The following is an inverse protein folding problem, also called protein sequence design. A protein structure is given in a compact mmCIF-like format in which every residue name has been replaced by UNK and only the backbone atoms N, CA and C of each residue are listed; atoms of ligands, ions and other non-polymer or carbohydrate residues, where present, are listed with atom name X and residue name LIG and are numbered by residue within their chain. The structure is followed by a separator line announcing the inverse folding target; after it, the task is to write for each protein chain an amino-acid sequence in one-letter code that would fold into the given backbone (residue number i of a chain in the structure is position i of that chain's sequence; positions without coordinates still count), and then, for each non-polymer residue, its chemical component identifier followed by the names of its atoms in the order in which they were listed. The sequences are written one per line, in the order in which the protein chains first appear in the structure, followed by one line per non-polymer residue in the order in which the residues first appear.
data_IF_918267156278
#
_entry.id   IF_918267156278
#
_cell.length_a   1.000
_cell.length_b   1.000
_cell.length_c   1.000
_cell.angle_alpha   90.00
_cell.angle_beta   90.00
_cell.angle_gamma   90.00
#
_symmetry.space_group_name_H-M   'P 1'
#
loop_
_entity.id
_entity.type
_entity.pdbx_description
1 polymer ?
#
# COMPACT_ATOMS: atom_id res chain seq x y z
N UNK A 1 -17.89 -5.30 11.28
CA UNK A 1 -17.27 -5.22 12.14
C UNK A 1 -17.07 -6.71 12.84
N UNK A 2 -16.20 -6.88 13.70
CA UNK A 2 -16.01 -8.21 14.07
C UNK A 2 -16.30 -7.75 15.93
N UNK A 3 -16.59 -7.86 16.53
CA UNK A 3 -17.06 -7.98 18.41
C UNK A 3 -15.76 -7.39 18.67
N UNK A 4 -14.54 -8.22 18.55
CA UNK A 4 -13.40 -7.74 18.91
C UNK A 4 -13.34 -6.49 18.15
N UNK A 5 -13.12 -6.29 17.05
CA UNK A 5 -12.89 -4.99 16.45
C UNK A 5 -13.82 -3.51 17.39
N UNK A 6 -15.11 -3.87 17.74
CA UNK A 6 -15.93 -2.88 17.94
C UNK A 6 -15.02 -2.47 19.51
N UNK A 7 -14.82 -3.65 20.11
CA UNK A 7 -14.48 -3.79 21.61
C UNK A 7 -13.12 -2.88 22.04
N UNK A 8 -11.99 -2.36 20.65
CA UNK A 8 -11.10 -2.46 20.92
C UNK A 8 -11.17 -0.56 20.15
N UNK A 9 -11.96 -0.11 19.35
CA UNK A 9 -12.35 0.90 18.98
C UNK A 9 -13.33 1.70 20.05
N UNK A 10 -14.30 0.74 20.96
CA UNK A 10 -14.83 1.45 22.12
C UNK A 10 -13.72 2.02 23.00
N UNK A 11 -12.88 1.03 23.47
CA UNK A 11 -11.89 1.36 24.47
C UNK A 11 -10.57 2.69 23.44
N UNK A 12 -10.62 2.70 22.81
CA UNK A 12 -9.87 4.20 21.84
C UNK A 12 -10.96 4.99 22.04
N UNK A 13 -11.94 4.98 22.07
CA UNK A 13 -12.84 5.97 21.85
C UNK A 13 -12.96 6.75 23.29
N UNK A 14 -13.25 5.91 24.72
CA UNK A 14 -13.50 6.56 26.16
C UNK A 14 -11.99 6.90 26.43
N UNK A 15 -10.80 5.81 26.07
CA UNK A 15 -9.72 6.63 26.49
C UNK A 15 -8.96 8.00 25.96
N UNK A 16 -9.65 8.45 24.45
CA UNK A 16 -9.87 9.99 23.96
C UNK A 16 -10.32 10.82 25.00
N UNK A 17 -11.62 10.42 25.11
CA UNK A 17 -12.81 11.31 25.99
C UNK A 17 -12.61 11.45 27.48
N UNK A 18 -12.05 10.28 28.07
CA UNK A 18 -12.32 9.96 29.96
C UNK A 18 -10.33 10.30 29.73
N UNK A 19 -9.30 9.84 29.20
CA UNK A 19 -8.07 9.68 29.86
C UNK A 19 -8.15 8.34 30.42
N UNK A 20 -8.77 7.13 30.45
CA UNK A 20 -9.43 6.63 31.32
C UNK A 20 -9.99 4.55 30.32
N UNK A 21 -8.81 3.59 30.13
CA UNK A 21 -9.29 2.60 29.30
C UNK A 21 -10.70 2.32 30.01
N UNK A 22 -11.28 1.07 29.04
CA UNK A 22 -12.48 0.38 29.68
C UNK A 22 -12.39 0.15 30.67
N UNK A 23 -13.06 -0.50 31.34
CA UNK A 23 -12.88 -1.34 32.66
C UNK A 23 -13.98 -2.45 32.40
N UNK A 24 -13.49 -3.55 33.34
CA UNK A 24 -14.17 -4.97 33.34
C UNK A 24 -16.07 -4.38 32.73
N UNK A 25 -16.40 -3.85 33.83
CA UNK A 25 -18.09 -3.69 33.61
C UNK A 25 -18.84 -3.38 32.47
N UNK A 26 -17.83 -2.25 31.86
CA UNK A 26 -17.92 -1.13 30.45
C UNK A 26 -17.77 -2.94 29.80
N UNK A 27 -16.58 -3.12 29.85
CA UNK A 27 -16.42 -4.19 28.57
C UNK A 27 -17.25 -5.37 28.27
N UNK A 28 -17.67 -5.90 29.45
CA UNK A 28 -18.87 -6.51 29.35
C UNK A 28 -20.32 -6.32 29.12
N UNK A 29 -20.24 -4.92 29.61
CA UNK A 29 -21.66 -4.38 28.83
C UNK A 29 -21.71 -4.15 27.44
N UNK A 30 -20.44 -3.65 26.66
CA UNK A 30 -20.36 -3.37 25.37
C UNK A 30 -20.34 -4.94 24.51
N UNK A 31 -19.79 -6.15 25.01
CA UNK A 31 -19.57 -6.72 24.68
C UNK A 31 -20.98 -7.81 24.34
N UNK A 32 -21.75 -7.46 25.93
CA UNK A 32 -23.10 -8.18 25.94
C UNK A 32 -24.07 -7.41 25.10
N UNK A 33 -23.85 -6.28 24.61
CA UNK A 33 -24.85 -5.16 23.67
C UNK A 33 -24.56 -5.65 22.58
N UNK A 34 -23.58 -6.16 22.09
CA UNK A 34 -23.30 -6.31 20.12
C UNK A 34 -23.82 -8.27 20.65
N UNK A 35 -24.29 -8.71 21.37
CA UNK A 35 -24.68 -9.67 21.50
C UNK A 35 -25.97 -9.83 21.67
N UNK A 36 -26.62 -9.08 21.55
CA UNK A 36 -28.01 -8.69 21.81
C UNK A 36 -28.93 -9.28 23.40
N UNK A 37 -27.87 -9.28 24.65
CA UNK A 37 -27.97 -9.61 25.89
C UNK A 37 -29.01 -9.00 26.33
N UNK A 38 -29.60 -9.02 27.10
CA UNK A 38 -30.69 -7.96 28.31
C UNK A 38 -29.73 -7.76 29.42
N UNK A 39 -29.50 -6.49 30.14
CA UNK A 39 -29.24 -6.02 31.09
C UNK A 39 -29.28 -6.82 32.03
N UNK A 40 -30.22 -7.60 32.48
CA UNK A 40 -30.61 -9.11 33.49
C UNK A 40 -29.47 -9.89 33.06
N UNK A 41 -29.05 -10.40 32.20
CA UNK A 41 -28.25 -11.28 31.61
C UNK A 41 -26.50 -10.92 31.57
N UNK A 42 -26.15 -9.57 31.28
CA UNK A 42 -24.92 -8.61 31.54
C UNK A 42 -24.88 -8.94 33.21
N UNK A 43 -25.67 -8.55 34.16
CA UNK A 43 -25.83 -7.99 35.29
C UNK A 43 -25.49 -9.71 35.99
N UNK A 44 -25.85 -10.72 35.78
CA UNK A 44 -25.65 -12.01 36.22
C UNK A 44 -24.28 -12.59 35.56
N UNK A 45 -23.63 -12.39 34.44
CA UNK A 45 -22.68 -13.05 33.83
C UNK A 45 -21.26 -11.49 34.91
N UNK A 46 -21.54 -10.36 35.12
CA UNK A 46 -20.40 -9.74 35.98
C UNK A 46 -20.95 -9.81 37.42
N UNK A 47 -21.98 -10.52 37.77
CA UNK A 47 -22.56 -10.61 39.08
C UNK A 47 -22.80 -9.36 40.18
N UNK A 48 -23.38 -8.47 39.28
CA UNK A 48 -23.92 -7.16 39.61
C UNK A 48 -25.61 -7.00 39.87
N UNK A 49 -25.88 -6.01 39.90
CA UNK A 49 -27.39 -5.43 39.91
C UNK A 49 -27.58 -5.42 38.55
N UNK A 50 -28.82 -5.32 38.21
CA UNK A 50 -29.65 -4.76 37.06
C UNK A 50 -29.09 -2.91 36.91
N UNK A 51 -29.78 -2.44 37.84
CA UNK A 51 -29.51 -1.49 38.02
C UNK A 51 -28.16 -0.53 37.79
N UNK A 52 -27.04 -1.51 38.27
CA UNK A 52 -25.80 -0.76 37.87
C UNK A 52 -25.41 -0.93 36.43
N UNK A 53 -25.52 -1.99 36.00
CA UNK A 53 -25.53 -2.21 34.54
C UNK A 53 -26.44 -1.05 33.83
N UNK A 54 -27.46 -1.09 34.48
CA UNK A 54 -27.87 0.48 33.77
C UNK A 54 -27.05 1.94 33.94
N UNK A 55 -27.32 2.11 34.92
CA UNK A 55 -26.49 3.31 35.18
C UNK A 55 -25.46 3.80 34.52
N UNK A 56 -24.14 2.55 34.26
CA UNK A 56 -22.77 2.31 33.68
C UNK A 56 -23.14 2.69 32.27
N UNK A 57 -23.90 1.57 31.85
CA UNK A 57 -24.74 1.42 29.79
C UNK A 57 -25.10 3.25 29.81
N UNK A 58 -25.82 3.50 30.82
CA UNK A 58 -26.60 4.89 30.16
C UNK A 58 -25.24 5.91 29.91
N UNK A 59 -24.47 6.29 31.28
CA UNK A 59 -23.12 6.76 30.93
C UNK A 59 -22.00 6.50 29.88
N UNK A 60 -21.82 5.33 29.08
CA UNK A 60 -21.20 5.01 28.18
C UNK A 60 -21.83 5.61 26.52
N UNK A 61 -23.40 5.25 26.90
CA UNK A 61 -24.40 6.13 25.32
C UNK A 61 -24.38 7.53 25.78
N UNK A 62 -23.77 8.19 26.66
CA UNK A 62 -24.12 9.60 26.56
C UNK A 62 -22.29 10.13 26.31
N UNK A 63 -21.44 9.10 26.36
CA UNK A 63 -20.04 9.43 25.77
C UNK A 63 -19.78 8.96 24.37
N UNK A 64 -20.36 7.94 23.95
CA UNK A 64 -20.63 7.62 22.43
C UNK A 64 -21.12 8.33 21.95
N UNK A 65 -22.44 9.25 22.47
CA UNK A 65 -23.41 10.50 21.32
C UNK A 65 -22.47 11.39 21.27
N UNK A 66 -21.91 12.04 22.59
CA UNK A 66 -20.90 13.19 22.32
C UNK A 66 -19.87 12.89 21.52
N UNK A 67 -19.33 11.79 21.35
CA UNK A 67 -18.24 11.33 20.38
C UNK A 67 -18.85 11.30 18.82
N UNK A 68 -19.85 10.80 18.63
CA UNK A 68 -20.32 10.70 17.57
C UNK A 68 -21.38 11.86 16.87
N UNK A 69 -21.70 12.45 17.17
CA UNK A 69 -22.58 13.42 16.96
C UNK A 69 -23.95 13.39 16.66
N UNK A 70 -24.33 12.46 17.53
CA UNK A 70 -25.69 11.15 17.16
C UNK A 70 -26.31 10.94 18.47
N UNK A 71 -27.60 10.13 18.63
CA UNK A 71 -28.00 10.27 19.91
C UNK A 71 -27.66 8.61 20.11
N UNK A 72 -27.04 8.13 20.47
CA UNK A 72 -26.46 6.41 20.89
C UNK A 72 -27.04 6.01 22.30
N UNK A 73 -28.15 4.76 21.95
CA UNK A 73 -28.45 3.89 22.51
C UNK A 73 -27.87 2.45 22.52
N UNK A 74 -28.59 1.49 23.26
CA UNK A 74 -28.52 -0.10 23.11
C UNK A 74 -28.68 -0.64 21.98
N UNK A 75 -29.95 0.10 21.12
CA UNK A 75 -30.66 -0.59 20.16
C UNK A 75 -29.60 -0.40 18.61
N UNK A 76 -29.25 1.09 18.81
CA UNK A 76 -28.40 2.00 17.75
C UNK A 76 -27.00 1.69 17.68
N UNK A 77 -26.65 1.38 18.81
CA UNK A 77 -24.96 0.78 18.78
C UNK A 77 -24.45 0.72 17.68
N UNK A 78 -24.51 -0.67 17.59
CA UNK A 78 -24.04 -0.86 16.72
C UNK A 78 -24.00 -0.35 15.41
N UNK A 79 -24.79 0.43 14.73
CA UNK A 79 -25.25 1.12 13.66
C UNK A 79 -24.28 2.23 13.77
N UNK A 80 -24.24 2.88 15.08
CA UNK A 80 -23.88 3.86 15.10
C UNK A 80 -22.42 4.35 15.34
N UNK A 81 -21.90 3.22 15.36
CA UNK A 81 -19.75 3.05 15.07
C UNK A 81 -19.84 2.86 13.98
N UNK A 82 -20.28 1.77 13.18
CA UNK A 82 -20.61 1.47 11.49
C UNK A 82 -20.31 2.99 10.93
N UNK A 83 -21.58 3.55 11.21
CA UNK A 83 -21.65 4.93 10.53
C UNK A 83 -20.22 6.25 11.26
N UNK A 84 -19.83 5.88 12.18
CA UNK A 84 -18.77 7.12 12.34
C UNK A 84 -17.69 6.11 11.90
N UNK A 85 -17.55 5.30 11.93
CA UNK A 85 -16.14 4.38 11.01
C UNK A 85 -16.26 4.83 9.56
N UNK A 86 -17.23 4.76 9.22
CA UNK A 86 -17.54 5.16 7.41
C UNK A 86 -17.53 6.95 7.17
N UNK A 87 -18.08 7.65 8.57
CA UNK A 87 -17.83 9.30 8.40
C UNK A 87 -16.39 9.89 8.47
N UNK A 88 -15.52 9.24 9.51
CA UNK A 88 -13.71 9.41 9.15
C UNK A 88 -13.30 8.71 8.23
N UNK A 89 -14.04 7.69 7.56
CA UNK A 89 -13.44 7.49 6.21
C UNK A 89 -13.68 8.37 5.13
N UNK A 90 -14.91 9.17 5.02
CA UNK A 90 -15.96 10.16 4.65
C UNK A 90 -15.75 11.66 4.19
N UNK A 91 -14.76 12.10 5.05
CA UNK A 91 -14.54 13.91 5.40
C UNK A 91 -13.07 13.51 5.89
N UNK A 92 -12.26 14.44 4.45
CA UNK A 92 -11.11 14.37 4.38
C UNK A 92 -10.47 15.57 5.16
N UNK A 93 -11.44 16.14 5.98
CA UNK A 93 -10.79 17.72 6.27
C UNK A 93 -10.82 18.06 7.86
N UNK A 94 -10.77 17.41 9.07
CA UNK A 94 -10.35 17.28 10.01
C UNK A 94 -9.20 16.20 10.64
N UNK A 95 -8.32 16.38 10.10
CA UNK A 95 -7.13 15.83 10.53
C UNK A 95 -6.66 17.26 11.41
N UNK A 96 -6.96 17.52 12.10
CA UNK A 96 -6.40 18.09 12.79
C UNK A 96 -5.10 17.06 13.56
N UNK A 97 -3.89 17.27 13.41
CA UNK A 97 -2.89 16.52 14.23
C UNK A 97 -2.96 16.55 15.37
N UNK A 98 -2.69 14.91 15.83
CA UNK A 98 -2.51 14.40 17.38
C UNK A 98 -1.34 14.68 17.47
N UNK A 99 -0.04 15.81 17.64
CA UNK A 99 0.83 16.42 18.27
C UNK A 99 0.33 17.01 19.46
N UNK A 100 0.38 16.36 20.52
CA UNK A 100 0.52 17.34 22.30
C UNK A 100 -0.23 19.24 21.61
N UNK A 101 -0.74 19.11 22.03
CA UNK A 101 -1.68 20.49 22.60
C UNK A 101 -2.58 19.93 23.91
N UNK A 102 -1.66 20.60 25.23
CA UNK A 102 -2.44 20.95 27.14
C UNK A 102 -3.15 21.65 26.27
N UNK A 103 -4.83 21.66 26.44
CA UNK A 103 -5.60 23.00 26.34
C UNK A 103 -5.55 23.95 27.44
N UNK A 104 -5.38 24.83 27.16
CA UNK A 104 -6.16 25.95 28.83
C UNK A 104 -6.56 26.84 27.95
N UNK A 105 -8.03 26.91 28.31
CA UNK A 105 -9.18 28.32 28.39
C UNK A 105 -8.76 29.00 29.26
N UNK A 106 -9.83 30.38 28.64
CA UNK A 106 -9.67 31.66 29.24
C UNK A 106 -8.76 32.73 29.29
N UNK A 107 -9.00 34.01 28.70
CA UNK A 107 -9.00 35.37 29.21
C UNK A 107 -10.25 35.63 30.03
N UNK A 108 -10.46 35.36 31.31
CA UNK A 108 -11.02 36.54 32.28
C UNK A 108 -10.43 36.36 33.57
N UNK A 109 -10.21 37.62 33.97
CA UNK A 109 -9.47 38.56 35.09
C UNK A 109 -9.68 37.67 36.25
N UNK A 110 -8.34 37.59 37.05
CA UNK A 110 -8.39 38.06 38.63
C UNK A 110 -7.52 37.18 39.15
N UNK A 111 -6.50 38.32 39.42
CA UNK A 111 -5.46 37.72 41.06
C UNK A 111 -5.87 36.66 41.89
N UNK A 112 -4.60 36.17 42.06
CA UNK A 112 -3.90 36.13 43.34
C UNK A 112 -3.26 34.69 43.39
N UNK A 113 -1.83 35.31 44.39
CA UNK A 113 -1.09 34.40 44.34
C UNK A 113 -0.90 32.96 45.11
N UNK A 114 -0.22 31.89 45.38
CA UNK A 114 0.57 31.64 46.76
C UNK A 114 0.98 29.82 46.11
N UNK A 115 2.29 29.87 46.75
CA UNK A 115 3.04 28.65 46.43
C UNK A 115 3.24 28.41 48.06
N UNK A 116 3.72 27.08 48.99
CA UNK A 116 4.22 26.20 48.10
C UNK A 116 3.85 24.77 48.76
N UNK A 117 4.61 23.89 48.74
CA UNK A 117 4.72 22.66 49.38
C UNK A 117 4.33 20.85 49.46
N UNK A 118 5.35 20.18 49.06
CA UNK A 118 5.82 18.68 49.40
C UNK A 118 4.58 17.66 50.15
N UNK A 119 4.37 16.66 49.10
CA UNK A 119 3.76 15.36 49.65
C UNK A 119 4.68 13.94 49.03
N UNK A 120 5.22 13.73 49.71
CA UNK A 120 6.39 12.16 49.04
C UNK A 120 5.23 10.79 48.80
N UNK A 121 5.81 10.46 47.59
CA UNK A 121 5.88 8.79 47.28
C UNK A 121 4.61 8.13 46.96
N UNK A 122 4.54 6.56 46.10
CA UNK A 122 5.07 6.22 45.65
C UNK A 122 5.11 6.15 43.85
N UNK A 123 6.38 4.89 43.58
CA UNK A 123 5.94 4.14 42.01
C UNK A 123 5.25 2.90 42.34
N UNK A 124 4.35 3.26 41.55
CA UNK A 124 3.93 1.83 41.35
C UNK A 124 3.29 2.40 40.13
N UNK A 125 3.11 1.79 38.59
CA UNK A 125 3.02 0.85 37.92
C UNK A 125 3.85 1.54 36.72
N UNK A 126 4.46 0.09 36.17
CA UNK A 126 5.29 0.02 34.75
C UNK A 126 3.62 -0.38 33.99
N UNK A 127 3.21 0.53 33.81
CA UNK A 127 2.66 0.44 32.08
C UNK A 127 3.37 -0.15 30.90
N UNK A 128 3.13 -1.40 30.66
CA UNK A 128 3.87 -1.71 29.22
C UNK A 128 3.03 -1.49 28.56
N UNK A 129 3.85 -0.51 27.82
CA UNK A 129 3.36 0.56 26.62
C UNK A 129 3.84 -0.39 25.06
N UNK A 130 2.54 -0.99 24.57
CA UNK A 130 2.77 -1.87 23.61
C UNK A 130 3.69 -0.80 22.83
N UNK A 131 5.03 -0.82 22.46
CA UNK A 131 5.93 -0.09 21.65
C UNK A 131 5.13 0.26 20.32
N UNK A 132 4.55 1.13 20.16
CA UNK A 132 4.26 2.16 18.65
C UNK A 132 5.62 1.79 17.47
N UNK A 133 5.40 1.36 16.44
CA UNK A 133 6.51 1.24 15.30
C UNK A 133 6.74 2.68 15.36
N UNK A 134 8.00 2.74 15.17
CA UNK A 134 8.61 3.67 14.40
C UNK A 134 8.53 3.75 13.07
N UNK A 135 7.86 4.85 11.96
CA UNK A 135 7.48 4.87 10.75
C UNK A 135 8.09 5.87 10.46
N UNK A 136 8.92 5.36 9.30
CA UNK A 136 8.97 6.87 8.60
C UNK A 136 8.91 6.82 6.93
N UNK A 137 7.84 7.37 6.94
CA UNK A 137 7.37 7.27 5.43
C UNK A 137 7.56 8.33 4.28
N UNK A 138 8.14 9.58 4.43
CA UNK A 138 8.54 11.10 4.13
C UNK A 138 8.44 10.79 2.85
N UNK A 139 9.21 9.86 2.27
CA UNK A 139 9.59 9.62 0.56
C UNK A 139 8.19 8.78 -0.09
N UNK A 140 7.32 8.26 0.78
CA UNK A 140 6.58 7.74 -0.04
C UNK A 140 5.39 8.89 -0.49
N UNK A 141 4.74 8.85 -1.64
CA UNK A 141 4.00 9.43 -2.09
C UNK A 141 2.33 9.71 -1.48
N UNK A 142 1.89 10.67 -1.24
CA UNK A 142 0.48 11.12 -1.14
C UNK A 142 -0.58 10.26 -1.89
N UNK A 143 -1.21 9.26 -1.41
CA UNK A 143 -2.09 9.10 -1.90
C UNK A 143 -3.72 9.12 -1.38
N UNK A 144 -4.58 9.24 -2.89
CA UNK A 144 -5.77 9.78 -2.35
C UNK A 144 -7.00 8.82 -2.26
N UNK A 145 -6.93 7.84 -3.03
CA UNK A 145 -7.87 6.15 -2.96
C UNK A 145 -7.32 4.81 -3.22
N UNK A 146 -7.90 4.15 -2.72
CA UNK A 146 -7.65 2.65 -2.86
C UNK A 146 -8.95 2.11 -3.61
N UNK A 147 -8.98 0.84 -4.33
CA UNK A 147 -9.59 0.53 -5.28
C UNK A 147 -9.23 -1.30 -5.42
N UNK A 148 -10.14 -2.53 -4.63
CA UNK A 148 -9.76 -3.72 -4.97
C UNK A 148 -8.67 -4.29 -4.08
N UNK A 149 -8.26 -5.31 -4.65
CA UNK A 149 -6.73 -6.14 -4.51
C UNK A 149 -6.93 -6.97 -2.72
N UNK A 150 -7.72 -7.19 -2.88
CA UNK A 150 -8.11 -8.06 -1.32
C UNK A 150 -7.31 -9.02 -1.69
N UNK A 151 -7.06 -9.96 -2.51
CA UNK A 151 -6.20 -11.18 -3.04
C UNK A 151 -4.79 -10.68 -2.80
N UNK A 152 -4.38 -9.78 -3.08
CA UNK A 152 -2.84 -9.49 -3.15
C UNK A 152 -2.28 -8.78 -2.01
N UNK A 153 -3.23 -8.02 -1.39
CA UNK A 153 -2.78 -8.29 0.11
C UNK A 153 -3.16 -9.12 1.29
N UNK A 154 -3.70 -10.28 0.99
CA UNK A 154 -3.89 -11.28 1.69
C UNK A 154 -2.40 -12.24 1.10
N UNK A 155 -1.94 -12.15 -0.24
CA UNK A 155 -0.97 -13.14 -0.57
C UNK A 155 0.34 -12.57 0.83
N UNK A 156 0.17 -10.56 0.66
CA UNK A 156 1.28 -9.98 0.66
C UNK A 156 1.75 -10.66 2.44
N UNK A 157 0.31 -10.55 3.11
CA UNK A 157 0.01 -10.64 3.97
C UNK A 157 0.64 -11.79 4.77
N UNK A 158 0.43 -12.74 3.90
CA UNK A 158 0.70 -13.92 4.26
C UNK A 158 2.54 -14.48 3.63
N UNK A 159 2.78 -13.61 2.97
CA UNK A 159 3.89 -14.17 2.66
C UNK A 159 5.07 -13.42 3.65
N UNK A 160 4.65 -12.26 3.90
CA UNK A 160 5.76 -10.87 5.25
C UNK A 160 5.56 -11.78 6.30
N UNK A 161 4.15 -11.80 7.12
CA UNK A 161 4.02 -12.40 8.17
C UNK A 161 4.14 -13.71 8.79
N UNK A 162 3.44 -14.77 7.63
CA UNK A 162 3.05 -16.11 8.03
C UNK A 162 4.76 -16.75 7.77
N UNK A 163 4.85 -16.43 6.35
CA UNK A 163 6.01 -16.92 5.80
C UNK A 163 7.32 -16.38 5.82
N UNK A 164 7.36 -15.37 6.28
CA UNK A 164 8.48 -14.76 6.71
C UNK A 164 9.68 -14.71 5.63
N UNK A 165 9.18 -14.22 4.85
CA UNK A 165 9.80 -13.45 3.45
C UNK A 165 10.36 -12.65 3.50
N UNK A 166 12.19 -12.46 3.40
CA UNK A 166 12.82 -11.41 3.80
C UNK A 166 12.91 -10.74 2.58
N UNK A 167 12.77 -11.03 0.99
CA UNK A 167 12.60 -10.02 0.14
C UNK A 167 10.97 -10.53 -1.04
N UNK A 168 10.22 -9.12 -0.48
CA UNK A 168 8.89 -9.72 -1.25
C UNK A 168 9.04 -8.62 -1.90
N UNK A 169 9.28 -8.75 -3.79
CA UNK A 169 9.09 -7.80 -4.85
C UNK A 169 7.88 -8.08 -5.35
N UNK A 170 6.83 -6.41 -5.46
CA UNK A 170 6.28 -5.91 -6.04
C UNK A 170 6.46 -6.17 -7.70
N UNK A 171 6.34 -6.60 -8.20
CA UNK A 171 6.26 -5.85 -10.13
C UNK A 171 5.08 -5.51 -11.01
N UNK A 172 5.03 -4.88 -12.10
CA UNK A 172 4.25 -4.60 -12.75
C UNK A 172 3.89 -3.65 -13.58
N UNK A 173 3.53 -3.11 -14.77
CA UNK A 173 2.93 -2.02 -15.31
C UNK A 173 3.29 -0.59 -14.56
N UNK A 174 3.62 0.37 -15.28
CA UNK A 174 3.59 1.83 -15.20
C UNK A 174 1.89 2.21 -14.33
N UNK A 175 1.50 2.57 -13.74
CA UNK A 175 0.56 3.23 -12.97
C UNK A 175 -0.81 2.08 -12.46
N UNK A 176 -0.19 1.09 -12.14
CA UNK A 176 -1.10 -0.30 -12.30
C UNK A 176 -1.28 -0.21 -10.52
N UNK A 177 -0.75 0.65 -9.89
CA UNK A 177 -1.10 0.58 -8.81
C UNK A 177 -0.08 -0.34 -7.53
N UNK A 178 1.35 -0.05 -7.99
CA UNK A 178 2.17 -1.03 -7.04
C UNK A 178 2.20 -0.38 -5.47
N UNK A 179 2.80 1.06 -5.77
CA UNK A 179 3.01 1.92 -4.81
C UNK A 179 1.80 1.81 -3.79
N UNK A 180 0.67 2.46 -4.22
CA UNK A 180 -1.05 2.25 -3.74
C UNK A 180 -1.08 0.90 -2.74
N UNK A 181 -0.68 0.02 -3.40
CA UNK A 181 -0.67 -1.12 -2.61
C UNK A 181 -0.08 -1.70 -1.22
N UNK A 182 1.10 -0.75 -1.90
CA UNK A 182 2.27 -1.07 -0.68
C UNK A 182 1.93 -0.40 0.30
N UNK A 183 1.55 0.99 0.24
CA UNK A 183 0.68 1.92 1.26
C UNK A 183 -0.26 1.50 2.12
N UNK A 184 -1.41 0.79 1.38
CA UNK A 184 -2.15 -0.15 2.27
C UNK A 184 -2.54 -1.26 2.66
N UNK A 185 -0.83 -1.79 2.10
CA UNK A 185 -0.29 -2.96 3.21
C UNK A 185 0.12 -2.75 4.19
N UNK A 186 0.93 -1.60 4.66
CA UNK A 186 1.74 -0.92 5.36
C UNK A 186 0.86 -0.56 6.58
N UNK A 187 -0.82 0.04 6.27
CA UNK A 187 -2.08 0.63 6.86
C UNK A 187 -2.21 -1.15 8.01
N UNK A 188 -2.39 -1.89 7.15
CA UNK A 188 -2.89 -3.31 8.01
C UNK A 188 -1.83 -3.90 8.32
N UNK A 189 -0.59 -4.11 8.42
CA UNK A 189 0.36 -4.32 8.86
C UNK A 189 1.48 -4.26 9.79
N UNK A 190 1.37 -2.39 10.19
CA UNK A 190 2.19 -1.59 10.55
C UNK A 190 2.66 -1.93 11.93
N UNK A 191 1.64 -2.71 12.70
CA UNK A 191 1.63 -3.11 13.92
C UNK A 191 2.48 -4.67 14.63
N UNK A 192 3.11 -5.08 13.15
CA UNK A 192 3.66 -6.87 13.55
C UNK A 192 5.48 -6.03 13.16
N UNK A 193 5.59 -4.86 13.27
CA UNK A 193 6.98 -4.36 12.97
C UNK A 193 7.46 -3.57 14.21
N UNK A 194 8.62 -3.27 14.53
CA UNK A 194 9.80 -2.41 15.53
C UNK A 194 9.69 -0.37 14.19
N UNK A 195 10.07 -1.02 13.29
CA UNK A 195 10.48 -0.01 12.46
C UNK A 195 9.73 -0.66 11.27
N UNK A 196 9.15 0.86 10.45
CA UNK A 196 8.79 0.94 8.92
C UNK A 196 9.42 1.95 8.38
N UNK A 197 10.09 1.94 7.26
CA UNK A 197 11.15 2.99 6.23
C UNK A 197 10.55 2.60 4.99
N UNK A 198 10.40 3.84 4.61
CA UNK A 198 10.17 4.17 2.96
C UNK A 198 11.41 4.89 2.01
N UNK A 199 11.79 4.14 1.25
CA UNK A 199 13.02 4.65 0.58
C UNK A 199 12.87 4.74 -1.09
N UNK A 200 12.14 5.82 -1.54
CA UNK A 200 12.44 6.18 -2.82
C UNK A 200 14.30 5.89 -3.45
N UNK A 201 14.03 5.41 -4.75
CA UNK A 201 15.18 5.33 -5.92
C UNK A 201 14.95 6.21 -6.41
N UNK A 202 13.98 7.26 -6.69
CA UNK A 202 13.91 8.00 -8.05
C UNK A 202 15.20 8.78 -8.46
N UNK A 203 15.54 9.11 -7.87
CA UNK A 203 16.73 10.06 -7.81
C UNK A 203 18.43 9.03 -7.94
N UNK A 204 18.09 7.47 -8.04
CA UNK A 204 18.86 6.82 -8.38
C UNK A 204 20.46 6.60 -7.51
N UNK A 205 19.60 6.88 -5.97
CA UNK A 205 20.69 6.94 -4.68
C UNK A 205 21.99 5.69 -4.55
N UNK A 206 23.24 6.57 -4.74
CA UNK A 206 23.86 4.89 -4.23
C UNK A 206 23.39 4.22 -2.92
N UNK A 207 23.81 2.82 -3.04
CA UNK A 207 23.71 2.20 -2.39
C UNK A 207 23.98 2.63 -0.51
N UNK A 208 25.30 3.03 -0.43
CA UNK A 208 25.81 3.78 0.84
C UNK A 208 24.74 4.86 1.61
N UNK A 209 24.60 5.23 1.05
CA UNK A 209 23.54 6.71 1.33
C UNK A 209 21.99 5.64 1.54
N UNK A 210 21.73 4.65 1.18
CA UNK A 210 20.30 3.83 1.51
C UNK A 210 20.97 3.37 2.81
N UNK A 211 21.97 2.55 2.38
CA UNK A 211 22.36 2.02 3.95
C UNK A 211 22.79 2.96 5.47
N UNK A 212 22.84 4.06 5.20
CA UNK A 212 23.27 4.87 6.15
C UNK A 212 22.32 5.74 6.65
N UNK A 213 21.24 5.65 6.00
CA UNK A 213 19.82 6.20 6.27
C UNK A 213 19.18 5.19 7.12
N UNK A 214 19.12 3.72 6.81
CA UNK A 214 18.74 2.57 7.48
C UNK A 214 19.11 2.65 9.09
N UNK A 215 20.43 2.46 8.93
CA UNK A 215 21.02 2.69 10.07
C UNK A 215 20.35 3.27 11.08
N UNK A 216 20.91 4.64 10.35
CA UNK A 216 20.75 6.24 11.39
C UNK A 216 19.10 6.14 11.62
N UNK A 217 17.70 5.18 10.78
CA UNK A 217 17.20 5.22 11.33
C UNK A 217 16.39 4.41 12.45
N UNK A 218 17.24 3.12 12.33
CA UNK A 218 16.74 2.05 13.30
C UNK A 218 18.07 1.69 14.69
N UNK A 219 19.29 2.29 14.43
CA UNK A 219 19.83 2.49 15.21
C UNK A 219 19.51 3.56 16.66
N UNK A 220 18.88 4.72 16.29
CA UNK A 220 18.41 6.02 17.20
C UNK A 220 20.07 6.17 17.15
N UNK A 221 21.28 6.03 16.42
CA UNK A 221 22.47 6.89 16.83
C UNK A 221 22.82 7.62 15.70
N UNK A 222 23.74 8.72 15.20
CA UNK A 222 24.30 9.82 14.57
C UNK A 222 25.43 9.52 14.51
N UNK A 223 25.92 8.15 14.93
CA UNK A 223 27.42 7.63 14.45
C UNK A 223 27.60 7.10 13.52
N UNK A 224 28.53 7.89 12.61
CA UNK A 224 28.62 7.37 11.61
C UNK A 224 29.89 6.25 11.62
N UNK A 225 29.38 5.12 11.34
CA UNK A 225 30.04 4.19 11.79
C UNK A 225 31.41 3.64 10.53
N UNK A 226 33.01 3.78 11.09
CA UNK A 226 33.84 2.67 10.23
C UNK A 226 34.12 1.81 9.99
N UNK A 227 33.22 1.07 10.70
CA UNK A 227 33.49 -0.59 10.11
C UNK A 227 31.83 -0.94 9.48
N UNK A 228 32.35 -2.06 9.11
CA UNK A 228 31.58 -2.86 7.55
C UNK A 228 30.16 -2.26 7.71
N UNK A 229 29.57 -1.36 6.78
CA UNK A 229 28.00 -0.99 7.29
C UNK A 229 27.29 -2.21 6.68
N UNK A 230 27.62 -3.14 6.34
CA UNK A 230 26.72 -4.29 6.05
C UNK A 230 26.47 -5.31 7.60
N UNK A 231 27.82 -5.44 8.50
CA UNK A 231 27.51 -6.17 9.70
C UNK A 231 26.62 -5.32 10.61
N UNK A 232 26.92 -3.61 10.49
CA UNK A 232 25.55 -2.97 11.33
C UNK A 232 24.38 -3.05 11.06
N UNK A 233 23.84 -2.99 9.70
CA UNK A 233 23.01 -3.15 9.27
C UNK A 233 22.19 -4.32 9.76
N UNK A 234 22.89 -5.28 9.18
CA UNK A 234 22.18 -6.81 10.33
C UNK A 234 22.16 -7.15 11.04
N UNK A 235 22.77 -6.82 12.03
CA UNK A 235 22.58 -6.64 13.61
C UNK A 235 21.62 -5.91 13.90
N UNK A 236 21.37 -4.85 13.06
CA UNK A 236 19.98 -4.35 13.58
C UNK A 236 18.77 -5.08 13.22
N UNK A 237 19.00 -5.36 11.80
CA UNK A 237 18.05 -6.12 11.62
C UNK A 237 17.11 -7.67 12.37
N UNK A 238 18.43 -7.84 12.91
CA UNK A 238 18.25 -9.13 13.59
C UNK A 238 18.01 -8.85 14.67
N UNK A 239 18.58 -7.78 15.58
CA UNK A 239 17.60 -7.03 16.76
C UNK A 239 16.39 -6.47 16.81
N UNK A 240 15.72 -5.83 15.74
CA UNK A 240 14.52 -5.46 15.27
C UNK A 240 13.93 -5.95 14.21
N UNK A 241 12.65 -6.34 13.90
CA UNK A 241 12.07 -6.52 13.17
C UNK A 241 11.54 -5.62 12.12
N UNK A 242 12.26 -5.38 10.90
CA UNK A 242 11.56 -3.82 10.23
C UNK A 242 10.94 -4.42 8.76
N UNK A 243 10.24 -3.42 8.47
CA UNK A 243 9.94 -3.34 7.23
C UNK A 243 10.43 -2.54 6.20
N UNK A 244 11.45 -2.72 5.41
CA UNK A 244 12.38 -1.94 4.42
C UNK A 244 11.16 -1.81 3.04
N UNK A 245 11.09 -0.49 2.69
CA UNK A 245 9.86 -0.64 1.54
C UNK A 245 11.19 0.52 0.09
N UNK A 246 11.53 -0.10 -0.69
CA UNK A 246 12.49 0.18 -1.56
C UNK A 246 11.44 0.74 -3.03
N UNK A 247 11.19 1.75 -3.27
CA UNK A 247 10.16 1.98 -3.90
C UNK A 247 11.29 2.35 -5.42
N UNK A 248 11.07 2.43 -6.64
CA UNK A 248 10.92 2.50 -8.25
C UNK A 248 12.72 1.92 -8.48
N UNK A 249 12.65 0.89 -7.81
CA UNK A 249 13.95 -0.13 -8.10
C UNK A 249 14.56 -0.05 -9.85
N UNK A 250 13.36 -0.01 -10.39
CA UNK A 250 14.04 0.25 -12.07
C UNK A 250 14.99 1.11 -12.31
N UNK A 251 15.15 2.51 -11.83
CA UNK A 251 15.75 3.66 -12.00
C UNK A 251 17.19 2.90 -11.83
N UNK A 252 17.40 2.46 -10.87
CA UNK A 252 18.58 2.18 -10.71
C UNK A 252 19.18 0.82 -11.74
N UNK A 253 18.50 0.51 -12.99
CA UNK A 253 18.60 -0.48 -14.08
C UNK A 253 19.20 0.01 -15.39
N UNK A 254 20.28 -0.29 -15.94
CA UNK A 254 20.37 0.70 -16.96
C UNK A 254 19.52 0.66 -18.15
N UNK A 255 18.95 1.69 -18.83
CA UNK A 255 18.33 2.10 -19.96
C UNK A 255 19.06 1.83 -21.34
N UNK A 256 18.30 1.12 -22.35
CA UNK A 256 18.60 0.87 -23.42
C UNK A 256 19.44 -1.13 -23.50
N UNK A 257 19.68 -1.57 -22.36
CA UNK A 257 19.55 -2.68 -22.39
C UNK A 257 18.37 -3.92 -21.98
N UNK A 258 18.89 -5.30 -21.78
CA UNK A 258 17.81 -5.77 -21.54
C UNK A 258 17.34 -5.41 -20.19
N UNK A 259 16.31 -6.03 -20.16
CA UNK A 259 15.98 -5.93 -17.93
C UNK A 259 16.14 -6.44 -17.14
N UNK A 260 16.65 -5.16 -16.08
CA UNK A 260 16.91 -5.97 -14.57
C UNK A 260 18.30 -5.89 -14.91
N UNK A 261 19.24 -5.49 -15.35
CA UNK A 261 20.62 -5.33 -15.39
C UNK A 261 20.79 -3.90 -14.82
N UNK A 262 21.65 -3.90 -13.68
CA UNK A 262 21.91 -2.69 -13.07
C UNK A 262 22.76 -1.90 -14.02
N UNK A 263 23.06 -0.71 -13.62
CA UNK A 263 24.17 0.43 -14.30
C UNK A 263 25.23 -0.12 -13.34
N UNK A 264 26.58 0.59 -13.74
CA UNK A 264 27.56 0.20 -13.46
C UNK A 264 28.31 0.41 -11.95
N UNK A 265 27.50 1.86 -11.52
CA UNK A 265 27.43 2.51 -10.10
C UNK A 265 26.68 1.76 -8.99
N UNK A 266 25.85 1.21 -9.44
CA UNK A 266 24.30 0.33 -8.54
C UNK A 266 24.70 -1.52 -8.60
N UNK A 267 25.34 -1.65 -8.90
CA UNK A 267 25.93 -3.05 -9.56
C UNK A 267 25.43 -3.65 -8.01
N UNK A 268 26.13 -3.17 -7.30
CA UNK A 268 26.48 -3.75 -5.58
C UNK A 268 24.85 -3.51 -5.01
N UNK A 269 23.54 -2.79 -5.59
CA UNK A 269 22.53 -3.70 -4.60
C UNK A 269 22.60 -5.06 -4.87
N UNK A 270 22.83 -5.91 -5.86
CA UNK A 270 22.54 -7.42 -6.13
C UNK A 270 22.76 -7.80 -4.95
N UNK A 271 24.40 -7.71 -5.07
CA UNK A 271 25.00 -7.82 -3.96
C UNK A 271 24.31 -7.68 -2.21
N UNK A 272 23.79 -7.09 -2.17
CA UNK A 272 23.10 -6.36 -1.19
C UNK A 272 21.73 -7.16 -0.90
N UNK A 273 20.98 -7.49 -1.84
CA UNK A 273 19.51 -7.73 -1.76
C UNK A 273 20.01 -9.38 -1.54
N UNK A 274 21.30 -10.00 -2.12
CA UNK A 274 21.30 -11.48 -1.78
C UNK A 274 21.99 -11.32 -0.31
N UNK A 275 22.92 -10.75 0.32
CA UNK A 275 23.06 -10.48 1.55
C UNK A 275 21.77 -10.36 2.69
N UNK A 276 20.69 -9.79 2.04
CA UNK A 276 19.26 -9.77 2.65
C UNK A 276 18.43 -11.02 2.54
N UNK A 277 18.96 -11.58 1.29
CA UNK A 277 17.64 -13.07 1.19
C UNK A 277 18.58 -14.25 1.77
N UNK A 278 19.83 -14.02 2.31
CA UNK A 278 20.11 -15.49 2.82
C UNK A 278 20.35 -15.47 4.45
N UNK A 279 20.57 -14.21 4.69
CA UNK A 279 20.83 -13.94 6.06
C UNK A 279 20.08 -14.13 7.10
N UNK A 280 20.00 -14.60 8.61
CA UNK A 280 19.31 -14.84 9.08
C UNK A 280 18.81 -13.68 10.07
N UNK A 281 17.45 -13.16 9.79
CA UNK A 281 16.77 -12.27 10.85
C UNK A 281 15.52 -11.95 10.66
N UNK A 282 14.31 -11.17 10.84
CA UNK A 282 13.34 -11.54 11.32
C UNK A 282 12.06 -10.35 10.52
N UNK A 283 13.29 -9.49 9.98
CA UNK A 283 13.07 -8.19 8.72
C UNK A 283 12.42 -8.74 7.12
N UNK A 284 11.60 -7.57 6.79
CA UNK A 284 11.17 -7.78 5.08
C UNK A 284 11.91 -6.57 4.52
N UNK A 285 11.95 -6.79 2.94
CA UNK A 285 12.55 -5.73 2.17
C UNK A 285 11.56 -5.80 1.68
N UNK A 286 10.07 -5.19 0.97
CA UNK A 286 9.54 -5.02 0.11
C UNK A 286 10.16 -3.91 -0.95
N UNK A 287 10.30 -4.74 -2.20
CA UNK A 287 10.48 -4.07 -3.26
C UNK A 287 9.75 -4.04 -4.47
N UNK A 288 9.29 -2.44 -5.06
CA UNK A 288 8.41 -2.26 -5.70
C UNK A 288 9.36 -1.76 -7.23
N UNK A 289 8.65 -2.34 -7.70
CA UNK A 289 9.34 -1.77 -9.53
C UNK A 289 8.44 -2.31 -10.72
N UNK A 290 8.46 -1.90 -11.68
CA UNK A 290 8.50 -1.62 -13.02
C UNK A 290 8.82 -3.21 -13.30
N UNK A 291 10.29 -3.56 -13.57
CA UNK A 291 10.83 -5.10 -13.93
C UNK A 291 10.84 -5.98 -12.47
N UNK A 292 10.78 -7.20 -12.84
CA UNK A 292 11.16 -8.36 -12.31
C UNK A 292 12.43 -8.23 -12.10
N UNK A 293 12.75 -8.66 -10.49
CA UNK A 293 14.43 -8.87 -10.05
C UNK A 293 14.73 -10.06 -10.99
N UNK A 294 16.58 -10.03 -10.85
CA UNK A 294 16.92 -11.30 -11.49
C UNK A 294 17.55 -12.08 -10.26
N UNK A 295 17.35 -11.21 -9.18
CA UNK A 295 17.87 -12.31 -7.64
C UNK A 295 16.87 -13.69 -7.67
N UNK A 296 15.51 -12.84 -7.51
CA UNK A 296 13.90 -14.06 -8.18
C UNK A 296 14.90 -15.37 -8.69
N UNK A 297 15.58 -15.43 -9.71
CA UNK A 297 15.51 -16.19 -10.77
C UNK A 297 16.82 -17.75 -10.70
N UNK A 298 17.35 -16.67 -9.46
CA UNK A 298 18.82 -17.59 -9.35
C UNK A 298 18.40 -19.01 -8.22
N UNK A 299 17.62 -19.81 -8.28
CA UNK A 299 17.27 -20.95 -7.82
C UNK A 299 15.90 -20.70 -7.06
N UNK A 300 15.81 -22.01 -5.92
CA UNK A 300 14.74 -22.23 -4.69
C UNK A 300 15.03 -21.33 -3.72
N UNK A 301 15.44 -20.34 -3.49
CA UNK A 301 15.77 -19.36 -2.76
C UNK A 301 14.24 -19.15 -1.92
N UNK A 302 14.10 -19.86 -0.59
CA UNK A 302 12.46 -19.73 -0.04
C UNK A 302 12.16 -18.68 0.46
N UNK A 303 13.35 -17.83 0.74
CA UNK A 303 13.29 -16.03 1.16
C UNK A 303 12.46 -15.51 0.36
N UNK A 304 12.66 -15.56 -1.06
CA UNK A 304 12.74 -14.58 -1.67
C UNK A 304 11.25 -15.16 -2.21
N UNK A 305 10.07 -14.02 -2.86
CA UNK A 305 8.71 -14.06 -3.38
C UNK A 305 8.40 -12.82 -4.29
N UNK A 306 8.05 -12.99 -5.34
CA UNK A 306 7.61 -12.15 -6.18
C UNK A 306 6.01 -12.09 -7.24
N UNK A 307 5.52 -10.78 -6.35
CA UNK A 307 4.28 -10.90 -6.71
C UNK A 307 4.30 -9.69 -8.17
N UNK A 308 3.37 -10.19 -9.39
CA UNK A 308 3.07 -9.78 -10.25
C UNK A 308 1.42 -8.65 -10.50
N UNK A 309 1.70 -7.59 -10.49
CA UNK A 309 0.55 -6.89 -9.81
C UNK A 309 -0.18 -6.90 -11.80
N UNK A 310 -1.04 -7.33 -11.69
CA UNK A 310 -1.82 -7.46 -12.99
C UNK A 310 -2.96 -5.82 -13.19
N UNK A 311 -3.57 -5.99 -14.16
CA UNK A 311 -4.91 -4.90 -13.87
C UNK A 311 -5.87 -5.04 -12.80
N UNK A 312 -6.82 -3.58 -12.60
CA UNK A 312 -7.94 -4.27 -11.49
C UNK A 312 -8.66 -5.16 -12.42
N UNK A 313 -9.31 -6.16 -11.02
CA UNK A 313 -10.69 -6.48 -11.48
C UNK A 313 -11.88 -5.68 -12.32
N UNK A 314 -12.72 -5.92 -12.77
CA UNK A 314 -13.71 -5.52 -13.18
C UNK A 314 -14.43 -4.24 -12.32
N UNK A 315 -15.36 -5.00 -10.94
CA UNK A 315 -15.82 -4.61 -9.62
C UNK A 315 -14.74 -2.92 -9.39
N UNK A 316 -13.05 -3.22 -9.36
CA UNK A 316 -12.83 -2.28 -8.73
C UNK A 316 -12.31 -1.34 -9.93
N UNK A 317 -12.32 -2.16 -10.94
CA UNK A 317 -12.14 -0.51 -12.13
C UNK A 317 -13.13 0.33 -12.19
N UNK A 318 -14.68 -0.56 -12.24
CA UNK A 318 -15.93 0.17 -11.98
C UNK A 318 -16.02 1.56 -11.02
N UNK A 319 -15.28 1.13 -10.02
CA UNK A 319 -15.30 2.31 -8.87
C UNK A 319 -14.46 3.13 -9.10
N UNK A 320 -13.60 3.13 -10.19
CA UNK A 320 -12.56 4.69 -10.63
C UNK A 320 -13.28 5.04 -11.47
N UNK A 321 -14.11 4.86 -12.63
CA UNK A 321 -15.18 5.39 -13.33
C UNK A 321 -16.18 5.76 -12.76
N UNK A 322 -16.74 5.64 -11.59
CA UNK A 322 -18.02 5.94 -10.86
C UNK A 322 -17.34 7.29 -10.19
N UNK A 323 -16.08 7.30 -9.65
CA UNK A 323 -15.51 8.02 -8.95
C UNK A 323 -14.81 9.47 -9.72
N UNK A 324 -14.76 9.66 -11.26
CA UNK A 324 -14.84 9.96 -11.79
C UNK A 324 -16.13 10.42 -12.68
N UNK A 325 -17.03 10.21 -11.75
CA UNK A 325 -18.72 10.72 -12.21
C UNK A 325 -18.67 10.27 -13.69
N UNK A 326 -18.07 9.67 -14.53
CA UNK A 326 -18.75 9.21 -15.63
C UNK A 326 -20.08 8.47 -15.54
N UNK A 327 -21.23 8.95 -16.45
CA UNK A 327 -22.21 7.89 -16.90
C UNK A 327 -22.16 6.86 -16.86
N UNK A 328 -22.84 6.21 -16.38
CA UNK A 328 -23.61 4.70 -16.40
C UNK A 328 -23.40 4.21 -17.97
N UNK A 329 -22.54 3.81 -18.02
CA UNK A 329 -22.79 2.88 -19.74
C UNK A 329 -22.54 1.55 -19.89
N UNK A 330 -23.09 0.98 -20.57
CA UNK A 330 -23.09 -0.86 -20.99
C UNK A 330 -21.62 -0.35 -21.18
N UNK A 331 -21.18 0.21 -21.95
CA UNK A 331 -19.85 0.31 -22.55
C UNK A 331 -18.47 0.46 -21.45
N UNK A 332 -18.95 0.32 -20.66
CA UNK A 332 -17.84 0.40 -19.31
C UNK A 332 -16.72 -0.87 -19.41
N UNK A 333 -17.01 -1.97 -19.44
CA UNK A 333 -16.57 -3.56 -19.98
C UNK A 333 -15.24 -3.49 -20.75
N UNK A 334 -16.02 -2.32 -21.98
CA UNK A 334 -15.09 -2.05 -23.23
C UNK A 334 -14.05 -1.59 -22.80
N UNK A 335 -14.06 0.15 -21.98
CA UNK A 335 -13.45 0.63 -21.61
C UNK A 335 -12.42 0.22 -20.97
N UNK A 336 -12.93 -0.69 -19.68
CA UNK A 336 -11.92 -1.26 -18.82
C UNK A 336 -10.75 -2.34 -19.50
N UNK A 337 -11.75 -3.29 -20.52
CA UNK A 337 -10.80 -4.17 -21.14
C UNK A 337 -9.71 -3.79 -22.22
N UNK A 338 -10.00 -2.34 -22.91
CA UNK A 338 -9.15 -2.01 -23.68
C UNK A 338 -7.85 -0.56 -22.75
N UNK A 339 -8.06 -0.63 -21.58
CA UNK A 339 -7.08 -0.19 -20.44
C UNK A 339 -6.66 -1.50 -19.35
N UNK A 340 -6.81 -2.22 -19.74
CA UNK A 340 -6.24 -3.74 -18.94
C UNK A 340 -6.67 -3.32 -17.55
N UNK A 341 -7.91 -2.65 -16.76
CA UNK A 341 -7.84 -2.11 -15.45
C UNK A 341 -6.80 -1.40 -15.00
N UNK A 342 -5.70 -0.63 -16.27
CA UNK A 342 -4.62 -0.32 -15.00
C UNK A 342 -5.46 0.99 -14.89
N UNK A 343 -5.21 1.30 -13.12
CA UNK A 343 -5.47 2.22 -12.62
C UNK A 343 -5.67 4.06 -13.28
N UNK A 344 -3.96 4.32 -13.53
CA UNK A 344 -3.48 5.47 -13.77
C UNK A 344 -4.18 5.83 -15.57
N UNK A 345 -4.48 4.32 -16.20
CA UNK A 345 -4.94 5.35 -17.69
C UNK A 345 -6.64 5.66 -17.33
N UNK A 346 -7.19 4.57 -16.74
CA UNK A 346 -8.09 4.32 -16.45
C UNK A 346 -8.73 5.98 -15.51
N UNK A 347 -7.60 6.34 -15.24
CA UNK A 347 -8.53 7.80 -14.33
C UNK A 347 -8.22 9.20 -15.74
N UNK A 348 -7.26 8.46 -16.52
CA UNK A 348 -6.39 9.72 -17.72
C UNK A 348 -7.88 9.34 -18.34
N UNK A 349 -8.11 8.57 -18.53
CA UNK A 349 -9.11 8.61 -19.79
C UNK A 349 -11.01 9.02 -19.34
N UNK A 350 -10.74 8.60 -18.34
CA UNK A 350 -11.97 9.18 -17.78
C UNK A 350 -12.15 10.36 -17.07
N UNK A 351 -11.29 11.40 -17.19
CA UNK A 351 -11.14 13.00 -17.35
C UNK A 351 -11.32 13.21 -18.26
N UNK A 352 -10.46 12.66 -19.04
CA UNK A 352 -10.48 13.17 -20.93
C UNK A 352 -12.25 12.83 -21.05
N UNK A 353 -12.88 12.17 -21.25
CA UNK A 353 -14.27 11.90 -21.44
C UNK A 353 -15.16 12.73 -20.74
N UNK A 354 -14.72 13.34 -19.24
CA UNK A 354 -15.34 14.23 -19.42
C UNK A 354 -15.60 15.60 -19.87
N UNK A 355 -13.96 15.91 -19.74
CA UNK A 355 -13.84 17.11 -20.37
C UNK A 355 -14.23 17.57 -21.76
N UNK A 356 -14.19 16.45 -22.72
CA UNK A 356 -14.41 16.19 -23.81
C UNK A 356 -16.27 16.09 -24.40
N UNK A 357 -16.29 15.22 -23.76
CA UNK A 357 -17.85 14.51 -23.69
C UNK A 357 -18.90 14.35 -22.83
N UNK A 358 -18.46 14.85 -22.07
CA UNK A 358 -19.28 15.06 -20.70
C UNK A 358 -19.79 13.91 -20.29
N UNK A 359 -18.76 13.01 -20.08
CA UNK A 359 -18.78 11.76 -19.05
C UNK A 359 -19.53 11.01 -19.99
N UNK A 360 -19.61 10.95 -21.29
CA UNK A 360 -20.72 10.37 -22.35
C UNK A 360 -19.37 8.91 -23.25
N UNK A 361 -19.05 8.37 -22.44
CA UNK A 361 -18.47 7.35 -23.61
C UNK A 361 -18.66 6.74 -24.67
N UNK A 362 -20.34 6.63 -24.95
CA UNK A 362 -20.61 6.18 -26.47
C UNK A 362 -20.37 7.42 -27.32
N UNK A 363 -20.23 8.51 -27.07
CA UNK A 363 -19.51 9.53 -28.11
C UNK A 363 -17.73 9.31 -27.95
N UNK A 364 -17.19 9.27 -27.42
CA UNK A 364 -15.60 8.83 -27.82
C UNK A 364 -15.63 7.83 -28.74
N UNK A 365 -16.05 6.83 -28.40
CA UNK A 365 -16.04 5.51 -28.85
C UNK A 365 -16.66 5.52 -30.64
N UNK A 366 -16.91 6.45 -30.77
CA UNK A 366 -17.85 6.58 -32.55
C UNK A 366 -16.85 7.36 -33.17
N UNK A 367 -15.44 8.17 -32.45
CA UNK A 367 -14.12 8.96 -32.77
C UNK A 367 -13.36 7.51 -33.07
N UNK A 368 -12.44 7.27 -31.93
CA UNK A 368 -11.63 6.45 -31.18
C UNK A 368 -11.84 6.13 -30.02
N UNK A 369 -12.02 4.43 -30.10
CA UNK A 369 -12.24 3.44 -28.67
C UNK A 369 -11.23 3.11 -28.30
N UNK A 370 -10.26 3.25 -28.58
CA UNK A 370 -8.62 2.92 -28.24
C UNK A 370 -7.69 4.51 -27.99
N UNK A 371 -8.99 5.41 -27.82
CA UNK A 371 -8.09 6.82 -27.73
C UNK A 371 -6.96 7.28 -26.66
N UNK A 372 -5.83 7.75 -27.42
CA UNK A 372 -4.63 7.21 -26.15
C UNK A 372 -4.53 9.03 -26.05
N UNK A 373 -4.58 9.88 -24.93
CA UNK A 373 -4.42 10.69 -24.49
C UNK A 373 -2.62 11.12 -24.46
N UNK A 374 -2.68 12.53 -24.48
CA UNK A 374 -1.12 12.89 -24.53
C UNK A 374 -0.15 12.37 -23.47
N UNK A 375 -1.16 12.63 -22.21
CA UNK A 375 -0.79 11.98 -20.55
C UNK A 375 -0.43 10.82 -20.61
N UNK A 376 -1.26 9.45 -21.30
CA UNK A 376 -0.74 8.12 -21.81
C UNK A 376 0.22 7.82 -22.74
N UNK A 377 0.43 8.85 -23.43
CA UNK A 377 1.58 8.50 -24.53
C UNK A 377 3.01 9.15 -23.86
N UNK A 378 2.81 9.82 -23.27
CA UNK A 378 4.12 10.42 -22.35
C UNK A 378 4.31 9.11 -21.78
N UNK A 379 3.60 8.64 -20.75
CA UNK A 379 3.92 7.48 -19.75
C UNK A 379 4.69 6.29 -20.68
N UNK A 380 3.64 6.02 -21.37
CA UNK A 380 4.76 4.95 -22.70
C UNK A 380 5.69 5.38 -23.42
N UNK A 381 5.91 6.64 -23.63
CA UNK A 381 7.01 7.22 -23.85
C UNK A 381 8.27 6.58 -23.32
N UNK A 382 8.28 7.35 -21.80
CA UNK A 382 9.21 7.18 -20.60
C UNK A 382 8.96 5.80 -20.30
N UNK A 383 8.51 4.74 -20.98
CA UNK A 383 8.42 3.36 -20.80
C UNK A 383 9.50 2.81 -22.04
N UNK A 384 9.02 3.25 -23.03
CA UNK A 384 9.45 2.60 -24.18
C UNK A 384 10.82 2.76 -24.61
N UNK A 385 11.43 4.24 -24.21
CA UNK A 385 12.49 4.75 -24.19
C UNK A 385 13.71 4.03 -23.49
N UNK A 386 13.18 3.10 -22.48
CA UNK A 386 14.03 2.02 -21.64
C UNK A 386 14.53 0.92 -22.30
N UNK A 387 13.85 0.56 -23.70
CA UNK A 387 14.07 -0.46 -24.38
C UNK A 387 15.66 -0.55 -25.52
N UNK A 388 16.32 -1.82 -25.02
CA UNK A 388 17.53 -1.45 -26.39
C UNK A 388 16.55 -1.40 -27.53
N UNK A 389 17.35 -1.13 -28.47
CA UNK A 389 16.89 -1.60 -30.33
C UNK A 389 16.14 -3.13 -30.79
N UNK A 390 16.79 -3.94 -29.89
CA UNK A 390 16.19 -5.04 -30.20
C UNK A 390 15.15 -5.43 -29.61
N UNK A 391 15.23 -5.27 -28.57
CA UNK A 391 13.57 -4.77 -27.90
C UNK A 391 12.27 -4.28 -28.19
N UNK A 392 12.94 -2.82 -28.74
CA UNK A 392 12.14 -1.87 -29.42
C UNK A 392 11.43 -3.29 -30.89
N UNK A 393 12.00 -3.39 -31.78
CA UNK A 393 12.16 -4.25 -32.85
C UNK A 393 10.92 -5.40 -32.68
N UNK A 394 11.11 -6.26 -31.66
CA UNK A 394 10.42 -7.31 -31.23
C UNK A 394 8.91 -6.54 -31.23
N UNK A 395 9.01 -5.57 -30.46
CA UNK A 395 8.05 -4.85 -30.17
C UNK A 395 6.82 -4.15 -31.15
N UNK A 396 7.81 -3.30 -32.03
CA UNK A 396 7.04 -3.17 -33.39
C UNK A 396 6.37 -4.54 -34.36
N UNK A 397 7.35 -5.11 -34.20
CA UNK A 397 6.53 -6.23 -34.94
C UNK A 397 5.27 -6.80 -34.38
N UNK A 398 5.52 -7.08 -33.06
CA UNK A 398 4.24 -7.70 -31.90
C UNK A 398 3.12 -6.53 -32.02
N UNK A 399 3.18 -5.32 -32.29
CA UNK A 399 2.56 -4.38 -32.40
C UNK A 399 1.58 -4.04 -33.67
N UNK A 400 2.50 -4.85 -34.68
CA UNK A 400 1.64 -5.02 -36.27
C UNK A 400 0.65 -6.48 -36.14
N UNK A 401 1.31 -7.29 -35.43
CA UNK A 401 0.20 -8.92 -35.31
C UNK A 401 -1.01 -9.01 -34.54
N UNK A 402 -2.19 -9.26 -35.32
CA UNK A 402 -3.73 -8.98 -34.86
C UNK A 402 -3.84 -10.03 -33.56
N UNK A 403 -3.21 -11.34 -33.76
CA UNK A 403 -3.05 -12.14 -33.14
C UNK A 403 -2.20 -12.87 -32.43
N UNK A 404 -1.84 -13.31 -31.05
CA UNK A 404 -0.50 -13.58 -30.45
C UNK A 404 0.17 -14.40 -31.18
N UNK A 405 1.28 -14.34 -31.73
CA UNK A 405 2.52 -14.94 -31.74
C UNK A 405 3.50 -15.93 -31.64
N UNK A 406 3.83 -17.22 -31.99
CA UNK A 406 4.42 -17.78 -31.14
C UNK A 406 6.50 -17.47 -31.79
N UNK A 407 7.11 -18.06 -30.80
CA UNK A 407 8.82 -17.79 -30.72
C UNK A 407 8.89 -18.34 -32.55
N UNK A 408 8.56 -19.02 -32.82
CA UNK A 408 8.81 -19.70 -34.35
C UNK A 408 8.82 -18.69 -35.46
N UNK A 409 7.19 -18.15 -34.95
CA UNK A 409 7.23 -16.76 -35.95
C UNK A 409 7.81 -16.12 -35.65
N UNK A 410 8.04 -15.24 -35.06
CA UNK A 410 9.21 -14.31 -34.86
C UNK A 410 10.32 -14.51 -34.95
N UNK A 411 10.89 -15.64 -34.94
CA UNK A 411 12.10 -15.84 -35.80
C UNK A 411 12.31 -16.08 -37.24
N UNK A 412 10.80 -16.41 -38.28
CA UNK A 412 10.75 -16.15 -39.14
C UNK A 412 11.03 -14.90 -40.36
N UNK A 413 9.97 -13.79 -39.26
CA UNK A 413 9.94 -12.57 -39.69
C UNK A 413 10.67 -11.72 -39.12
N UNK A 414 12.26 -11.86 -38.04
CA UNK A 414 12.81 -11.22 -37.65
C UNK A 414 14.26 -11.66 -37.92
N UNK A 415 15.25 -10.98 -37.96
CA UNK A 415 16.61 -11.10 -38.75
C UNK A 415 17.62 -11.09 -37.16
N UNK A 416 17.05 -12.22 -35.98
CA UNK A 416 17.71 -11.83 -34.77
C UNK A 416 17.89 -13.65 -34.54
N UNK A 417 18.98 -14.11 -34.32
CA UNK A 417 19.42 -15.21 -33.50
C UNK A 417 18.88 -15.68 -32.30
N UNK A 418 18.36 -17.13 -32.35
CA UNK A 418 17.29 -17.94 -32.00
C UNK A 418 17.73 -17.57 -30.07
N UNK A 419 18.66 -17.35 -30.20
CA UNK A 419 19.02 -17.05 -27.99
C UNK A 419 19.29 -16.09 -27.83
N UNK A 420 19.12 -14.60 -29.16
CA UNK A 420 18.71 -13.73 -28.59
C UNK A 420 17.56 -13.02 -28.60
N UNK A 421 16.52 -13.90 -29.38
CA UNK A 421 14.93 -13.64 -29.44
C UNK A 421 14.86 -14.27 -28.44
N UNK A 422 15.02 -15.52 -27.64
CA UNK A 422 14.71 -15.75 -26.06
C UNK A 422 15.32 -15.30 -24.95
N UNK A 423 16.12 -14.21 -24.69
CA UNK A 423 16.94 -13.57 -23.81
C UNK A 423 15.39 -11.99 -24.15
N UNK A 424 15.77 -11.72 -25.39
CA UNK A 424 14.13 -10.46 -25.28
C UNK A 424 13.40 -10.85 -25.02
N UNK A 425 12.69 -11.85 -25.02
CA UNK A 425 11.24 -12.48 -25.09
C UNK A 425 11.46 -11.99 -23.65
N UNK A 426 12.06 -12.82 -22.87
CA UNK A 426 12.22 -12.88 -21.50
C UNK A 426 12.21 -11.77 -20.63
N UNK A 427 12.88 -10.54 -21.47
CA UNK A 427 13.20 -9.30 -21.17
C UNK A 427 11.92 -8.48 -21.40
N UNK A 428 11.23 -8.09 -22.30
CA UNK A 428 9.99 -7.80 -22.53
C UNK A 428 9.06 -8.25 -21.28
N UNK A 429 9.11 -10.07 -21.04
CA UNK A 429 8.17 -10.32 -19.76
C UNK A 429 8.15 -9.67 -18.51
N UNK A 430 9.99 -10.02 -18.15
CA UNK A 430 9.94 -8.89 -17.20
C UNK A 430 10.06 -7.70 -16.61
N UNK A 431 9.72 -6.68 -17.31
CA UNK A 431 8.99 -5.23 -18.07
C UNK A 431 7.83 -5.81 -17.65
N UNK A 432 6.94 -6.34 -17.91
CA UNK A 432 5.26 -6.52 -17.96
C UNK A 432 5.25 -5.52 -19.32
N UNK A 433 5.61 -5.77 -20.47
CA UNK A 433 5.19 -5.32 -21.56
C UNK A 433 4.10 -5.76 -22.59
N UNK A 434 4.92 -7.25 -21.88
CA UNK A 434 4.11 -8.61 -23.71
C UNK A 434 3.84 -9.70 -21.86
N UNK A 435 2.05 -9.95 -22.63
CA UNK A 435 1.67 -11.11 -21.85
C UNK A 435 2.16 -12.55 -22.40
N UNK A 436 2.13 -13.76 -22.03
CA UNK A 436 2.08 -14.94 -22.49
C UNK A 436 0.74 -15.68 -22.33
N UNK A 437 -0.19 -16.01 -23.54
CA UNK A 437 -0.98 -16.87 -23.92
C UNK A 437 -0.71 -18.48 -24.25
N UNK A 438 -0.29 -19.54 -23.80
CA UNK A 438 0.02 -20.79 -23.43
C UNK A 438 1.29 -20.71 -24.18
N UNK A 439 1.93 -20.59 -25.51
CA UNK A 439 2.67 -20.56 -26.41
C UNK A 439 3.36 -19.54 -27.00
N UNK A 440 2.09 -18.30 -27.19
CA UNK A 440 2.08 -17.18 -27.65
C UNK A 440 2.36 -16.31 -26.77
N UNK A 441 2.63 -14.95 -27.72
CA UNK A 441 3.15 -13.72 -27.45
C UNK A 441 2.38 -12.66 -27.98
N UNK A 442 2.35 -11.71 -27.12
CA UNK A 442 1.23 -10.55 -27.02
C UNK A 442 1.61 -9.09 -26.61
N UNK A 443 1.40 -8.13 -27.34
CA UNK A 443 1.23 -7.03 -26.34
C UNK A 443 0.35 -6.12 -25.74
N UNK A 444 0.28 -5.81 -24.57
CA UNK A 444 -1.35 -4.67 -23.79
C UNK A 444 -1.82 -4.27 -25.36
N UNK A 445 -3.10 -3.88 -24.98
CA UNK A 445 -3.62 -2.75 -26.23
C UNK A 445 -3.38 -1.93 -26.25
N UNK A 446 -3.31 -0.71 -25.12
CA UNK A 446 -2.99 0.44 -24.94
C UNK A 446 -1.56 -0.02 -25.55
N UNK A 447 -0.53 -0.75 -25.91
CA UNK A 447 1.29 -0.58 -26.09
C UNK A 447 1.18 -0.69 -27.66
N UNK A 448 0.32 -1.87 -28.16
CA UNK A 448 -0.07 -1.87 -29.66
C UNK A 448 -0.29 -0.44 -29.75
N UNK A 449 -1.52 -0.21 -29.25
CA UNK A 449 -1.77 1.36 -30.29
C UNK A 449 -1.21 2.28 -30.17
N UNK A 450 -0.40 2.39 -29.09
CA UNK A 450 1.19 3.56 -29.07
C UNK A 450 2.33 3.32 -29.94
N UNK A 451 2.36 2.45 -30.14
CA UNK A 451 3.50 1.50 -31.05
C UNK A 451 3.14 1.99 -32.27
N UNK A 452 2.12 1.72 -32.65
CA UNK A 452 1.63 1.55 -34.35
C UNK A 452 1.27 3.19 -34.40
N UNK A 453 1.24 4.09 -33.56
CA UNK A 453 1.19 5.38 -33.74
C UNK A 453 2.04 6.32 -33.95
N UNK A 454 3.39 5.55 -34.27
CA UNK A 454 4.89 6.35 -33.60
C UNK A 454 5.67 5.88 -35.31
#
# INVERSE_FOLDING_TARGET
MDIQEILNLADHLIFNQTGKHLDDLQQVILRGTFQGKKYSEIAQEFQCTNGHVRDVASELWKTFSETFGEQVNKSNLRTAFDRWQLSIVSSPNDFIGINNINFCPETFSSSETINPENLTQPNINKHQTIPKPKIELSDAPDYKKFYGRTQEIKTLKKWILQEQKKIVVLHGMNGIGKTTLALQLIKNIQNKFDYIIWQSLRDSPPLKTIKNRLIQFISNQNSILETSENSHLLENLRKHRCLIILDDIQTIFSSGKLASHYTPEHKNYSQFFQLIAQLSHQSCCLIISREKLREIIKGKNTSIRSLHLKGLDEQAATKILKDQDLQIDEQWQKLIYFYQGNPTWLNIIATTINDLFSGNISELFQYDPLFLDADIKELLHQQLSRLSEVEKQVISHLATTTEPVTISTLLDNLQIPPSELLNIIKSLQRRSLIEKQENNFTLLYVLKQYVTSI
#
